data_IF_974471040548
#
_entry.id   IF_974471040548
#
_cell.length_a   1.000
_cell.length_b   1.000
_cell.length_c   1.000
_cell.angle_alpha   90.00
_cell.angle_beta   90.00
_cell.angle_gamma   90.00
#
_symmetry.space_group_name_H-M   'P 1'
#
loop_
_entity.id
_entity.type
_entity.pdbx_description
1 polymer ?
#
# COMPACT_ATOMS: atom_id res chain seq x y z
N UNK A 1 9.04 -17.67 -7.36
CA UNK A 1 7.68 -17.86 -6.97
C UNK A 1 6.83 -18.29 -5.66
N UNK A 2 5.99 -17.22 -4.47
CA UNK A 2 6.06 -17.04 -3.53
C UNK A 2 5.87 -15.60 -2.82
N UNK A 3 4.70 -15.33 -2.96
CA UNK A 3 3.47 -15.86 -2.23
C UNK A 3 2.30 -14.69 -2.89
N UNK A 4 1.66 -14.71 -3.73
CA UNK A 4 -0.05 -14.49 -3.51
C UNK A 4 -1.11 -15.19 -2.58
N UNK A 5 -0.43 -15.38 -1.72
CA UNK A 5 -0.43 -16.49 -0.62
C UNK A 5 -1.56 -15.68 0.48
N UNK A 6 -1.15 -14.17 0.55
CA UNK A 6 -2.06 -13.91 1.82
C UNK A 6 -2.13 -12.39 1.94
N UNK A 7 -3.61 -11.64 0.89
CA UNK A 7 -3.77 -9.98 0.60
C UNK A 7 -3.35 -9.25 2.21
N UNK A 8 -4.03 -10.44 3.17
CA UNK A 8 -4.26 -9.91 4.67
C UNK A 8 -2.98 -9.66 5.34
N UNK A 9 -1.80 -9.75 5.08
CA UNK A 9 -0.55 -9.93 4.98
C UNK A 9 0.18 -8.82 4.66
N UNK A 10 -0.08 -8.48 2.95
CA UNK A 10 0.44 -7.43 1.98
C UNK A 10 -0.20 -6.31 2.66
N UNK A 11 -1.72 -5.99 2.72
CA UNK A 11 -2.14 -4.75 3.57
C UNK A 11 -1.60 -4.80 5.05
N UNK A 12 -1.34 -5.33 5.78
CA UNK A 12 -0.75 -5.11 7.43
C UNK A 12 0.32 -4.47 6.85
N UNK A 13 1.33 -5.17 5.90
CA UNK A 13 2.64 -4.64 5.57
C UNK A 13 2.65 -2.99 5.08
N UNK A 14 1.75 -2.73 4.13
CA UNK A 14 1.35 -1.17 3.96
C UNK A 14 1.09 -0.85 4.82
N UNK A 15 0.37 -1.18 6.26
CA UNK A 15 -0.48 -0.20 6.33
C UNK A 15 0.67 0.79 7.54
N UNK A 16 1.48 1.69 7.12
CA UNK A 16 2.30 2.08 7.86
C UNK A 16 3.13 3.09 7.05
N UNK A 17 2.51 4.59 7.64
CA UNK A 17 3.52 5.84 7.03
C UNK A 17 4.89 5.63 6.18
N UNK A 18 5.61 5.07 7.13
CA UNK A 18 7.12 5.13 6.66
C UNK A 18 7.32 4.48 5.34
N UNK A 19 6.62 2.86 5.28
CA UNK A 19 6.51 2.29 4.26
C UNK A 19 6.10 2.62 3.30
N UNK A 20 4.91 3.56 3.14
CA UNK A 20 4.00 3.55 2.29
C UNK A 20 4.78 5.08 1.51
N UNK A 21 5.68 5.63 2.05
CA UNK A 21 6.37 7.01 2.10
C UNK A 21 7.72 6.21 1.35
N UNK A 22 8.43 5.22 1.72
CA UNK A 22 9.45 4.35 1.14
C UNK A 22 8.92 3.87 -0.58
N UNK A 23 7.65 3.54 -0.54
CA UNK A 23 7.23 2.76 -1.52
C UNK A 23 6.78 3.86 -3.03
N UNK A 24 6.60 4.98 -1.98
CA UNK A 24 6.14 6.41 -3.39
C UNK A 24 7.32 6.92 -3.97
N UNK A 25 8.83 6.71 -2.90
CA UNK A 25 9.38 7.27 -3.36
C UNK A 25 9.94 5.87 -4.41
N UNK A 26 10.21 4.97 -4.36
CA UNK A 26 10.55 3.69 -5.00
C UNK A 26 9.69 3.43 -6.47
N UNK A 27 8.52 3.98 -6.73
CA UNK A 27 7.88 4.09 -7.62
C UNK A 27 8.53 5.01 -8.47
N UNK A 28 9.05 6.18 -8.09
CA UNK A 28 9.73 7.33 -8.88
C UNK A 28 10.84 6.43 -9.46
N UNK A 29 12.03 6.01 -8.80
CA UNK A 29 12.50 5.64 -8.92
C UNK A 29 13.94 4.98 -8.60
N UNK A 30 14.97 4.14 -8.73
CA UNK A 30 15.64 3.67 -7.53
C UNK A 30 16.24 4.62 -6.60
N UNK A 31 16.42 4.50 -5.34
CA UNK A 31 16.61 5.30 -4.14
C UNK A 31 17.75 4.27 -2.98
N UNK A 32 18.64 5.16 -2.88
CA UNK A 32 19.75 4.85 -2.01
C UNK A 32 19.23 4.84 -0.63
N UNK A 33 19.95 4.16 1.00
CA UNK A 33 20.00 4.21 2.40
C UNK A 33 19.49 5.85 2.52
N UNK A 34 20.80 6.73 1.77
CA UNK A 34 20.72 8.20 2.17
C UNK A 34 19.42 9.44 1.88
N UNK A 35 18.88 8.85 0.35
CA UNK A 35 17.99 9.15 -0.05
C UNK A 35 16.66 9.38 0.80
N UNK A 36 16.69 8.16 1.73
CA UNK A 36 15.27 8.07 2.40
C UNK A 36 15.21 8.89 4.25
N UNK A 37 16.72 9.05 4.05
CA UNK A 37 17.03 10.00 5.43
C UNK A 37 16.98 11.24 5.24
N UNK A 38 17.10 11.94 3.84
CA UNK A 38 16.87 12.97 3.43
C UNK A 38 15.74 13.75 3.53
N UNK A 39 14.49 12.65 2.72
CA UNK A 39 13.04 12.88 2.77
C UNK A 39 12.47 11.88 3.87
N UNK A 40 12.61 11.36 4.53
CA UNK A 40 11.80 10.36 5.23
C UNK A 40 11.89 11.43 7.01
N UNK A 41 11.53 11.45 8.14
CA UNK A 41 11.75 12.24 9.16
C UNK A 41 11.78 10.66 9.77
N UNK A 42 12.79 10.12 10.06
CA UNK A 42 13.32 8.79 10.63
C UNK A 42 14.99 8.49 11.17
N UNK A 43 14.71 7.59 11.67
CA UNK A 43 16.26 7.38 12.05
C UNK A 43 16.70 6.42 11.42
N UNK A 44 18.15 6.44 10.96
CA UNK A 44 18.61 5.14 9.67
C UNK A 44 18.12 3.93 10.06
N UNK A 45 18.56 3.67 11.60
CA UNK A 45 17.88 2.03 11.88
C UNK A 45 16.36 1.65 11.70
N UNK A 46 15.84 3.18 11.60
CA UNK A 46 14.34 2.64 11.42
C UNK A 46 14.19 2.41 9.99
N UNK A 47 14.47 3.57 8.89
CA UNK A 47 14.16 2.88 8.14
C UNK A 47 14.91 2.04 7.00
N UNK A 48 16.16 1.60 7.83
CA UNK A 48 16.64 -0.06 7.86
C UNK A 48 15.80 -1.41 7.82
N UNK A 49 15.10 -1.04 8.78
CA UNK A 49 14.65 -2.04 10.27
C UNK A 49 12.87 -1.61 8.69
N UNK A 50 12.41 -1.15 8.55
CA UNK A 50 10.89 -1.23 7.18
C UNK A 50 11.77 -1.47 6.15
N UNK A 51 12.48 -1.17 5.36
CA UNK A 51 13.26 -1.54 4.21
C UNK A 51 14.13 -3.23 4.26
N UNK A 52 14.28 -4.11 5.52
CA UNK A 52 14.50 -4.99 5.19
C UNK A 52 13.27 -6.32 6.03
N UNK A 53 12.15 -5.50 6.43
CA UNK A 53 10.58 -5.86 6.31
C UNK A 53 10.06 -5.91 4.58
N UNK A 54 10.27 -5.06 3.78
CA UNK A 54 9.51 -4.54 2.88
C UNK A 54 10.14 -5.75 1.66
N UNK A 55 11.69 -6.40 1.92
CA UNK A 55 12.12 -7.27 1.22
C UNK A 55 11.80 -8.56 1.83
N UNK A 56 11.68 -8.89 3.06
CA UNK A 56 11.50 -10.32 3.38
C UNK A 56 9.98 -10.27 2.91
N UNK A 57 9.17 -9.67 3.18
CA UNK A 57 7.79 -9.84 1.60
C UNK A 57 7.75 -9.81 0.38
N UNK A 58 9.14 -9.84 -0.48
CA UNK A 58 9.48 -9.68 -1.39
C UNK A 58 9.08 -8.87 -2.53
N UNK A 59 8.39 -7.15 -2.37
CA UNK A 59 8.08 -6.21 -2.24
C UNK A 59 9.51 -5.50 -3.32
N UNK A 60 10.48 -5.52 -2.74
CA UNK A 60 11.36 -4.46 -2.93
C UNK A 60 13.13 -5.51 -3.07
N UNK A 61 13.83 -5.06 -3.64
CA UNK A 61 15.27 -5.35 -3.58
C UNK A 61 16.52 -4.38 -3.76
N UNK A 62 17.43 -4.86 -2.95
CA UNK A 62 18.45 -3.63 -3.37
C UNK A 62 19.67 -4.39 -4.49
N UNK A 63 20.54 -3.40 -4.92
CA UNK A 63 21.94 -3.59 -5.68
C UNK A 63 22.75 -3.03 -4.38
N UNK A 64 24.04 -3.19 -4.70
CA UNK A 64 24.81 -2.86 -3.93
C UNK A 64 25.84 -2.12 -4.76
N UNK A 65 25.99 -0.59 -4.92
CA UNK A 65 26.78 0.63 -5.33
C UNK A 65 27.95 0.17 -5.06
N UNK A 66 29.39 0.31 -4.53
CA UNK A 66 30.47 0.20 -3.58
C UNK A 66 29.86 -0.13 -2.28
N UNK A 67 29.39 1.65 -1.62
CA UNK A 67 29.17 1.52 -0.10
C UNK A 67 27.87 2.14 -0.09
N UNK A 68 26.96 2.01 -1.21
CA UNK A 68 25.65 2.91 -1.34
C UNK A 68 25.07 1.48 -1.50
N UNK A 69 23.63 1.54 -0.62
CA UNK A 69 23.15 0.12 -1.08
C UNK A 69 21.55 1.08 -1.57
N UNK A 70 21.16 0.64 -2.61
CA UNK A 70 20.21 1.46 -3.64
C UNK A 70 19.07 0.10 -4.06
N UNK A 71 17.58 0.52 -3.51
CA UNK A 71 16.33 -0.07 -3.23
C UNK A 71 16.01 0.07 -4.91
N UNK A 72 14.92 -1.12 -5.01
CA UNK A 72 14.06 -0.67 -6.54
C UNK A 72 12.79 -1.29 -5.90
N UNK A 73 11.52 -1.25 -6.62
CA UNK A 73 10.08 -2.48 -6.41
C UNK A 73 10.68 -3.57 -7.31
N UNK A 74 10.02 -4.16 -6.85
CA UNK A 74 9.99 -6.11 -7.46
C UNK A 74 8.68 -6.49 -7.93
N UNK A 75 7.82 -6.20 -6.46
CA UNK A 75 6.41 -6.55 -6.93
C UNK A 75 5.48 -5.72 -7.83
N UNK A 76 4.89 -6.26 -8.58
CA UNK A 76 4.54 -5.08 -9.84
C UNK A 76 2.81 -5.06 -9.05
N UNK A 77 2.16 -5.61 -8.11
CA UNK A 77 1.18 -5.18 -7.02
C UNK A 77 1.15 -3.54 -6.44
N UNK A 78 2.40 -3.31 -6.07
CA UNK A 78 2.87 -1.87 -5.29
C UNK A 78 2.16 -0.61 -6.17
N UNK A 79 2.93 -0.75 -6.94
CA UNK A 79 2.19 0.40 -8.03
C UNK A 79 0.80 0.59 -8.49
N UNK A 80 -0.08 -0.78 -8.31
CA UNK A 80 -1.51 -0.46 -8.88
C UNK A 80 -2.17 -0.03 -7.09
N UNK A 81 -1.75 -0.81 -6.48
CA UNK A 81 -1.99 -0.27 -4.74
C UNK A 81 -1.87 0.76 -4.85
N UNK A 82 -0.73 1.80 -4.75
CA UNK A 82 -0.67 3.13 -4.40
C UNK A 82 -1.18 4.33 -5.24
N UNK A 83 -1.10 3.72 -6.37
CA UNK A 83 -2.46 4.18 -7.09
C UNK A 83 -3.65 4.06 -7.19
N UNK A 84 -4.62 3.19 -6.39
CA UNK A 84 -5.59 3.10 -6.01
C UNK A 84 -5.72 4.05 -4.50
N UNK A 85 -5.09 3.94 -4.14
CA UNK A 85 -4.47 4.32 -2.45
C UNK A 85 -4.97 6.63 -2.56
N UNK A 86 -3.75 7.02 -3.68
CA UNK A 86 -3.88 7.95 -4.11
C UNK A 86 -5.19 8.51 -4.92
N UNK A 87 -6.07 7.55 -5.40
CA UNK A 87 -7.24 8.08 -6.14
C UNK A 87 -8.35 8.95 -5.29
N UNK A 88 -8.76 10.32 -5.86
CA UNK A 88 -9.39 11.22 -5.24
C UNK A 88 -10.92 10.30 -5.62
N UNK A 89 -11.80 10.04 -4.63
CA UNK A 89 -12.90 9.41 -4.81
C UNK A 89 -13.67 11.17 -4.44
N UNK A 90 -14.77 11.53 -5.69
CA UNK A 90 -15.51 12.64 -5.50
C UNK A 90 -16.84 11.76 -5.61
N UNK A 91 -18.16 12.25 -4.78
CA UNK A 91 -19.37 11.72 -4.00
C UNK A 91 -19.15 10.38 -3.65
N UNK A 92 -20.65 10.59 -2.59
CA UNK A 92 -20.84 9.09 -2.39
C UNK A 92 -21.34 7.82 -3.15
N UNK A 93 -20.90 6.91 -2.50
CA UNK A 93 -21.69 5.28 -3.63
C UNK A 93 -23.22 5.64 -3.05
N UNK A 94 -23.94 5.52 -4.38
CA UNK A 94 -25.34 5.35 -4.16
C UNK A 94 -25.98 4.40 -3.11
N UNK A 95 -27.11 5.39 -1.84
CA UNK A 95 -27.76 3.85 -1.53
C UNK A 95 -28.16 3.05 -2.42
N UNK A 96 -28.16 2.10 -1.89
CA UNK A 96 -28.77 0.59 -2.52
C UNK A 96 -30.32 0.94 -2.74
N UNK A 97 -31.04 1.28 -4.17
CA UNK A 97 -32.48 1.35 -3.98
C UNK A 97 -33.48 0.77 -3.14
N UNK A 98 -33.21 -0.46 -2.57
CA UNK A 98 -33.76 -1.00 -1.56
C UNK A 98 -32.96 -2.22 -1.21
N UNK A 99 -33.15 -2.72 0.22
CA UNK A 99 -32.81 -3.73 0.88
C UNK A 99 -32.90 -5.03 -0.14
N UNK A 100 -31.77 -5.83 -0.84
CA UNK A 100 -31.76 -7.42 -1.43
C UNK A 100 -32.64 -7.86 -1.16
N UNK A 101 -32.50 -8.01 0.75
CA UNK A 101 -33.16 -9.39 1.42
C UNK A 101 -33.47 -9.09 2.54
N UNK A 102 -34.83 -9.45 2.89
CA UNK A 102 -35.48 -9.19 3.71
C UNK A 102 -36.17 -10.55 4.22
N UNK A 103 -36.16 -11.07 5.32
CA UNK A 103 -36.73 -12.28 5.85
C UNK A 103 -38.16 -12.26 5.53
N UNK A 104 -38.97 -10.88 5.16
CA UNK A 104 -40.09 -10.73 5.02
C UNK A 104 -40.97 -10.21 3.65
N UNK A 105 -39.54 -10.17 2.63
CA UNK A 105 -40.32 -10.07 0.85
C UNK A 105 -39.25 -8.82 1.00
N UNK A 106 -39.75 -8.31 -0.13
CA UNK A 106 -39.48 -6.81 -1.21
C UNK A 106 -39.35 -5.87 0.29
N UNK A 107 -38.39 -4.98 -0.05
CA UNK A 107 -38.32 -4.07 0.52
C UNK A 107 -39.09 -2.46 0.55
N UNK A 108 -39.90 -2.45 1.16
CA UNK A 108 -41.01 -0.91 0.70
C UNK A 108 -40.17 0.23 0.92
N UNK A 109 -39.77 0.34 -0.07
CA UNK A 109 -39.22 1.62 0.21
C UNK A 109 -39.89 2.93 0.45
N UNK A 110 -39.62 4.03 1.22
CA UNK A 110 -40.29 5.38 1.36
C UNK A 110 -41.33 4.76 3.26
N UNK A 111 -39.96 5.04 4.29
CA UNK A 111 -40.83 5.36 5.12
C UNK A 111 -42.43 6.44 4.93
N UNK A 112 -43.62 5.99 4.89
CA UNK A 112 -44.57 6.96 5.12
C UNK A 112 -44.81 7.34 6.07
N UNK A 113 -44.00 8.74 6.11
CA UNK A 113 -44.78 10.30 6.90
C UNK A 113 -44.08 10.33 8.40
#
# INVERSE_FOLDING_TARGET
MKATGNRIELLKILAHPIRIEILEQLQEGVKCVSDFEESIEASQPNISQHLALLRRYGLIDYYNDGRLRCYFLVDPIVPDILKVLNKKYQGSLPAPACCPYTKKGTYPGARRR
#
